data_IF_388085341992
#
_entry.id   IF_388085341992
#
_cell.length_a   1.000
_cell.length_b   1.000
_cell.length_c   1.000
_cell.angle_alpha   90.00
_cell.angle_beta   90.00
_cell.angle_gamma   90.00
#
_symmetry.space_group_name_H-M   'P 1'
#
loop_
_entity.id
_entity.type
_entity.pdbx_description
1 polymer ?
#
# COMPACT_ATOMS: atom_id res chain seq x y z
N UNK A 1 -4.75 -41.84 -8.61
CA UNK A 1 -5.26 -40.46 -8.61
C UNK A 1 -4.42 -40.01 -9.45
N UNK A 2 -5.54 -39.42 -10.71
CA UNK A 2 -4.66 -38.21 -11.40
C UNK A 2 -4.53 -36.53 -10.92
N UNK A 3 -3.13 -36.50 -10.30
CA UNK A 3 -2.64 -34.96 -9.74
C UNK A 3 -3.23 -34.64 -10.93
N UNK A 4 -4.20 -33.55 -10.34
CA UNK A 4 -4.58 -32.25 -11.02
C UNK A 4 -3.18 -31.09 -11.53
N UNK A 5 -3.17 -31.12 -12.57
CA UNK A 5 -2.00 -30.21 -13.36
C UNK A 5 -1.54 -28.70 -12.33
N UNK A 6 -2.85 -27.95 -12.28
CA UNK A 6 -2.57 -26.81 -11.51
C UNK A 6 -3.07 -26.56 -10.21
N UNK A 7 -2.70 -25.96 -9.25
CA UNK A 7 -3.69 -25.74 -7.97
C UNK A 7 -3.91 -24.32 -8.16
N UNK A 8 -5.14 -23.74 -8.28
CA UNK A 8 -5.79 -22.43 -8.29
C UNK A 8 -5.60 -21.76 -7.21
N UNK A 9 -5.85 -22.48 -5.85
CA UNK A 9 -6.02 -21.66 -4.82
C UNK A 9 -4.33 -21.49 -4.37
N UNK A 10 -3.33 -22.17 -4.53
CA UNK A 10 -1.72 -22.27 -4.17
C UNK A 10 -1.15 -20.92 -4.95
N UNK A 11 -1.31 -21.07 -6.36
CA UNK A 11 -0.93 -19.34 -7.25
C UNK A 11 -1.72 -18.84 -7.01
N UNK A 12 -3.49 -18.34 -6.07
CA UNK A 12 -3.76 -16.79 -6.08
C UNK A 12 -3.07 -16.96 -4.64
N UNK A 13 -2.32 -17.26 -4.18
CA UNK A 13 -2.54 -17.26 -2.44
C UNK A 13 -0.83 -16.64 -3.30
N UNK A 14 -0.08 -17.36 -3.90
CA UNK A 14 1.43 -16.83 -3.95
C UNK A 14 1.09 -15.56 -5.27
N UNK A 15 0.39 -15.82 -6.15
CA UNK A 15 0.06 -14.44 -6.29
C UNK A 15 -0.09 -13.07 -5.70
N UNK A 16 -0.66 -13.03 -4.48
CA UNK A 16 -0.83 -12.06 -3.43
C UNK A 16 0.04 -11.93 -2.92
N UNK A 17 1.03 -12.65 -2.52
CA UNK A 17 2.29 -12.72 -2.03
C UNK A 17 3.41 -12.11 -2.59
N UNK A 18 3.37 -12.11 -3.81
CA UNK A 18 4.34 -11.19 -4.83
C UNK A 18 3.92 -10.06 -5.22
N UNK A 19 2.95 -10.23 -5.14
CA UNK A 19 2.11 -8.45 -5.54
C UNK A 19 2.08 -7.19 -4.07
N UNK A 20 2.03 -8.36 -2.84
CA UNK A 20 2.22 -7.39 -1.27
C UNK A 20 3.50 -7.27 -1.08
N UNK A 21 4.01 -8.09 -1.89
CA UNK A 21 6.06 -7.34 -1.90
C UNK A 21 6.27 -6.02 -2.76
N UNK A 22 5.55 -6.35 -3.63
CA UNK A 22 5.98 -5.01 -4.48
C UNK A 22 5.25 -3.67 -4.19
N UNK A 23 4.04 -4.27 -3.91
CA UNK A 23 3.29 -3.04 -2.94
C UNK A 23 3.78 -2.20 -1.97
N UNK A 24 4.60 -3.32 -0.78
CA UNK A 24 5.29 -2.89 0.01
C UNK A 24 6.66 -1.83 -0.08
N UNK A 25 7.82 -2.41 -1.20
CA UNK A 25 8.44 -1.95 -1.65
C UNK A 25 8.38 -0.56 -1.91
N UNK A 26 7.38 -0.47 -3.25
CA UNK A 26 7.21 0.29 -3.31
C UNK A 26 6.24 1.71 -2.75
N UNK A 27 5.60 1.39 -1.78
CA UNK A 27 5.00 2.31 -0.60
C UNK A 27 6.08 2.64 -0.14
N UNK A 28 6.92 1.70 0.31
CA UNK A 28 7.70 2.67 1.10
C UNK A 28 9.28 3.38 0.66
N UNK A 29 9.12 3.13 -1.01
CA UNK A 29 9.96 4.18 -1.30
C UNK A 29 9.06 5.54 -2.05
N UNK A 30 7.67 5.58 -2.23
CA UNK A 30 6.65 5.99 -2.08
C UNK A 30 7.03 7.38 -1.16
N UNK A 31 7.15 6.69 0.04
CA UNK A 31 7.12 7.35 1.48
C UNK A 31 7.95 8.05 1.32
N UNK A 32 9.11 7.95 1.11
CA UNK A 32 11.06 8.38 1.03
C UNK A 32 11.13 9.46 -0.05
N UNK A 33 10.44 9.52 -0.89
CA UNK A 33 10.56 10.05 -2.47
C UNK A 33 9.78 11.93 -1.97
N UNK A 34 10.56 12.37 -2.35
CA UNK A 34 10.75 13.91 -2.48
C UNK A 34 9.62 14.59 -2.42
N UNK A 35 9.16 15.71 -2.53
CA UNK A 35 7.93 16.34 -3.20
C UNK A 35 7.53 16.00 -4.62
N UNK A 36 6.79 16.11 -4.77
CA UNK A 36 6.84 15.90 -6.53
C UNK A 36 7.02 16.92 -7.49
N UNK A 37 7.39 18.41 -7.26
CA UNK A 37 8.22 18.98 -7.37
C UNK A 37 9.50 19.13 -7.40
N UNK A 38 10.17 18.61 -6.37
CA UNK A 38 11.62 18.72 -6.03
C UNK A 38 12.04 17.15 -6.94
N UNK A 39 11.27 16.18 -6.96
CA UNK A 39 11.72 14.97 -7.98
C UNK A 39 11.80 15.35 -8.99
N UNK A 40 11.21 16.00 -9.75
CA UNK A 40 10.92 16.85 -11.02
C UNK A 40 12.00 17.22 -11.13
N UNK A 41 12.73 18.07 -10.80
CA UNK A 41 13.49 19.40 -10.70
C UNK A 41 14.62 18.69 -10.93
N UNK A 42 15.21 17.51 -9.80
CA UNK A 42 16.25 16.97 -9.30
C UNK A 42 16.60 15.48 -10.51
N UNK A 43 15.53 15.68 -11.40
CA UNK A 43 15.68 14.12 -12.14
C UNK A 43 15.67 12.98 -11.22
N UNK A 44 14.65 13.49 -9.74
CA UNK A 44 15.35 11.96 -8.91
C UNK A 44 15.07 10.73 -9.08
N UNK A 45 15.87 9.77 -9.65
CA UNK A 45 15.74 8.14 -9.31
C UNK A 45 15.95 7.66 -8.29
N UNK A 46 15.32 6.39 -8.21
CA UNK A 46 15.76 5.24 -7.85
C UNK A 46 15.98 4.11 -8.19
N UNK A 47 16.55 2.82 -8.52
CA UNK A 47 16.58 1.87 -9.07
C UNK A 47 16.37 2.18 -10.28
N UNK A 48 16.90 2.95 -10.73
CA UNK A 48 16.59 3.25 -12.14
C UNK A 48 15.07 3.98 -12.65
N UNK A 49 14.25 3.88 -11.74
CA UNK A 49 12.89 4.35 -12.00
C UNK A 49 12.78 5.79 -11.46
N UNK A 50 12.01 6.62 -11.92
CA UNK A 50 11.81 8.18 -11.34
C UNK A 50 10.30 8.41 -10.85
N UNK A 51 10.53 8.70 -10.09
CA UNK A 51 9.22 8.79 -9.16
C UNK A 51 7.83 8.45 -9.61
N UNK A 52 7.46 8.82 -11.06
CA UNK A 52 5.97 8.51 -11.27
C UNK A 52 6.25 7.28 -11.78
N UNK A 53 7.15 6.66 -12.10
CA UNK A 53 7.38 4.65 -12.78
C UNK A 53 7.31 4.22 -11.55
N UNK A 54 7.36 4.96 -9.87
CA UNK A 54 7.06 4.51 -8.79
C UNK A 54 5.55 4.72 -8.58
N UNK A 55 5.07 5.46 -8.66
CA UNK A 55 3.57 5.48 -8.64
C UNK A 55 3.32 5.00 -9.22
N UNK A 56 3.57 4.85 -10.76
CA UNK A 56 2.56 3.52 -11.58
C UNK A 56 2.73 2.21 -11.12
N UNK A 57 3.56 1.94 -10.87
CA UNK A 57 4.40 0.28 -10.51
C UNK A 57 3.23 0.36 -9.18
N UNK A 58 2.85 0.72 -8.28
CA UNK A 58 2.48 0.84 -6.63
C UNK A 58 1.04 1.44 -7.16
N UNK A 59 0.34 1.87 -8.21
CA UNK A 59 -1.13 2.12 -8.36
C UNK A 59 -1.44 0.84 -9.20
N UNK A 60 -0.38 0.28 -10.14
CA UNK A 60 -1.10 -0.63 -10.99
C UNK A 60 -1.15 -1.99 -9.94
N UNK A 61 0.10 -2.58 -9.32
CA UNK A 61 0.51 -3.41 -8.26
C UNK A 61 -0.36 -3.20 -7.53
N UNK A 62 -1.33 -1.98 -6.70
CA UNK A 62 -2.56 -2.59 -5.48
C UNK A 62 -3.77 -2.32 -6.55
N UNK A 63 -3.99 -2.37 -7.67
CA UNK A 63 -5.05 -3.08 -8.45
C UNK A 63 -4.85 -4.04 -8.12
N UNK A 64 -4.23 -5.16 -9.04
CA UNK A 64 -3.59 -6.04 -8.96
C UNK A 64 -3.52 -7.18 -7.93
N UNK A 65 -3.30 -6.81 -7.12
CA UNK A 65 -3.52 -7.19 -5.51
C UNK A 65 -4.72 -7.22 -5.68
N UNK A 66 -5.57 -6.19 -5.14
CA UNK A 66 -7.08 -6.29 -5.20
C UNK A 66 -7.48 -7.42 -5.23
N UNK A 67 -7.55 -7.30 -6.92
CA UNK A 67 -8.31 -8.70 -7.78
C UNK A 67 -7.86 -9.89 -7.36
N UNK A 68 -6.84 -10.16 -6.88
CA UNK A 68 -6.22 -11.31 -6.41
C UNK A 68 -6.58 -11.94 -5.15
N UNK A 69 -6.92 -10.57 -4.23
CA UNK A 69 -7.29 -10.92 -2.43
C UNK A 69 -8.94 -11.22 -2.93
N UNK A 70 -9.32 -10.55 -4.05
CA UNK A 70 -10.76 -10.79 -4.33
C UNK A 70 -11.17 -12.52 -4.82
N UNK A 71 -10.16 -12.72 -5.65
CA UNK A 71 -10.42 -13.94 -6.33
C UNK A 71 -10.17 -15.29 -4.91
N UNK A 72 -9.13 -14.73 -4.10
CA UNK A 72 -8.87 -15.62 -2.94
C UNK A 72 -9.57 -15.70 -1.56
N UNK A 73 -10.54 -14.65 -1.53
CA UNK A 73 -11.84 -14.30 -0.84
C UNK A 73 -13.04 -15.17 -1.50
N UNK A 74 -13.12 -15.12 -2.83
CA UNK A 74 -14.06 -15.48 -3.45
C UNK A 74 -13.67 -17.34 -2.79
N UNK A 75 -12.78 -17.81 -3.40
CA UNK A 75 -12.46 -19.07 -3.74
C UNK A 75 -12.15 -20.04 -2.13
N UNK A 76 -12.30 -18.85 -0.85
CA UNK A 76 -12.19 -19.48 0.03
C UNK A 76 -13.70 -19.29 1.11
N UNK A 77 -14.80 -18.65 0.45
CA UNK A 77 -15.72 -17.77 1.18
C UNK A 77 -16.39 -18.71 1.70
N UNK A 78 -16.53 -20.00 0.80
CA UNK A 78 -17.07 -21.19 2.34
C UNK A 78 -16.82 -21.66 3.51
N UNK A 79 -14.86 -21.46 2.96
CA UNK A 79 -14.27 -21.98 4.32
C UNK A 79 -14.52 -20.84 5.44
N UNK A 80 -14.41 -19.23 4.89
CA UNK A 80 -14.50 -18.47 5.95
C UNK A 80 -16.14 -18.19 6.88
N UNK A 81 -17.38 -18.34 5.79
CA UNK A 81 -18.51 -18.42 6.53
C UNK A 81 -18.33 -20.03 7.40
N UNK A 82 -18.33 -20.85 7.22
CA UNK A 82 -18.03 -21.50 8.18
C UNK A 82 -17.29 -21.68 9.22
N UNK A 83 -16.23 -21.04 9.49
CA UNK A 83 -15.11 -20.68 10.43
C UNK A 83 -16.08 -19.83 10.99
N UNK A 84 -16.85 -18.55 10.43
CA UNK A 84 -17.39 -17.44 11.52
C UNK A 84 -18.52 -18.32 11.73
N UNK A 85 -19.39 -18.90 11.54
CA UNK A 85 -20.89 -19.40 11.56
C UNK A 85 -20.63 -21.05 12.81
N UNK A 86 -19.03 -21.47 12.80
CA UNK A 86 -18.81 -22.49 13.73
C UNK A 86 -18.22 -21.74 15.32
N UNK A 87 -17.35 -20.31 14.86
CA UNK A 87 -17.29 -19.26 15.84
C UNK A 87 -18.63 -18.99 16.60
N UNK A 88 -19.77 -18.58 15.53
CA UNK A 88 -20.68 -18.29 16.50
C UNK A 88 -21.60 -18.98 16.91
N UNK A 89 -21.32 -20.30 16.68
CA UNK A 89 -22.69 -21.60 16.90
C UNK A 89 -22.08 -22.42 18.46
N UNK A 90 -20.77 -22.72 18.74
CA UNK A 90 -20.13 -22.94 19.52
C UNK A 90 -19.17 -22.55 21.11
N UNK A 91 -18.98 -21.11 20.44
CA UNK A 91 -17.84 -20.66 21.20
C UNK A 91 -18.21 -19.30 21.74
N UNK A 92 -18.42 -19.23 23.15
CA UNK A 92 -18.72 -17.74 23.69
C UNK A 92 -17.56 -16.55 23.30
N UNK A 93 -15.94 -16.90 23.60
CA UNK A 93 -14.72 -16.43 23.34
C UNK A 93 -14.57 -15.89 22.21
N UNK A 94 -14.83 -16.94 20.90
CA UNK A 94 -14.59 -17.10 19.87
C UNK A 94 -15.40 -15.38 19.14
N UNK A 95 -16.74 -15.30 19.55
CA UNK A 95 -17.47 -13.88 19.54
C UNK A 95 -16.70 -12.54 20.44
N UNK A 96 -15.93 -13.14 21.04
CA UNK A 96 -15.45 -11.73 21.67
C UNK A 96 -13.97 -11.59 21.05
N UNK A 97 -13.39 -12.63 20.43
CA UNK A 97 -12.26 -12.01 19.19
C UNK A 97 -12.43 -11.52 18.51
N UNK A 98 -13.93 -12.32 17.86
CA UNK A 98 -14.68 -11.34 16.77
C UNK A 98 -14.53 -9.48 17.08
N UNK A 99 -15.30 -9.30 18.41
CA UNK A 99 -15.71 -7.82 18.42
C UNK A 99 -14.44 -7.28 18.72
N UNK A 100 -13.27 -7.68 19.88
CA UNK A 100 -11.95 -7.51 19.70
C UNK A 100 -11.11 -6.89 18.97
N UNK A 101 -11.35 -7.83 17.69
CA UNK A 101 -10.24 -7.52 16.96
C UNK A 101 -11.21 -5.97 15.68
N UNK A 102 -12.86 -6.11 15.65
CA UNK A 102 -13.00 -5.25 15.14
C UNK A 102 -13.04 -3.66 16.13
N UNK A 103 -13.09 -3.77 17.28
CA UNK A 103 -12.93 -2.33 18.39
C UNK A 103 -10.60 -1.93 17.99
N UNK A 104 -10.11 -2.72 18.09
CA UNK A 104 -9.02 -2.65 18.03
C UNK A 104 -8.98 -1.94 16.26
N UNK A 105 -9.63 -2.59 15.25
CA UNK A 105 -9.04 -1.69 13.82
C UNK A 105 -9.99 -0.20 13.75
N UNK A 106 -11.20 -0.20 14.60
CA UNK A 106 -11.76 1.10 14.76
C UNK A 106 -11.12 2.03 15.48
N UNK A 107 -10.35 1.74 16.89
CA UNK A 107 -9.61 2.68 17.50
C UNK A 107 -8.43 2.45 17.24
N UNK A 108 -7.89 2.14 16.13
CA UNK A 108 -6.52 2.64 15.08
C UNK A 108 -6.91 3.24 14.10
N UNK A 109 -8.10 3.41 13.35
CA UNK A 109 -8.38 3.76 12.62
C UNK A 109 -8.83 5.13 13.09
N UNK A 110 -9.51 5.41 14.50
CA UNK A 110 -10.01 6.45 14.86
C UNK A 110 -9.11 7.44 15.30
N UNK A 111 -7.23 6.65 16.17
CA UNK A 111 -6.22 7.24 15.90
C UNK A 111 -5.34 8.07 14.71
N UNK A 112 -5.50 7.28 13.81
CA UNK A 112 -5.16 7.62 12.63
C UNK A 112 -5.33 9.03 12.34
N UNK A 113 -7.05 9.00 12.37
CA UNK A 113 -8.05 10.67 11.90
C UNK A 113 -7.47 11.59 12.76
N UNK A 114 -7.68 10.46 13.81
CA UNK A 114 -7.31 12.32 15.24
C UNK A 114 -6.05 12.35 15.23
N UNK A 115 -4.89 11.90 14.06
CA UNK A 115 -3.78 12.45 14.23
C UNK A 115 -2.64 12.55 15.75
N UNK A 116 -2.97 11.46 16.39
CA UNK A 116 -2.79 10.87 17.25
C UNK A 116 -1.41 10.18 17.31
N UNK A 117 0.05 10.30 18.13
CA UNK A 117 1.03 9.32 18.19
C UNK A 117 0.51 7.56 18.91
N UNK A 118 1.13 6.80 17.79
CA UNK A 118 2.22 6.69 17.15
C UNK A 118 1.85 7.01 15.56
N UNK A 119 0.92 7.21 15.23
CA UNK A 119 0.21 7.69 13.49
C UNK A 119 0.61 8.74 13.31
N UNK A 120 0.65 10.11 13.53
CA UNK A 120 1.43 11.43 13.35
C UNK A 120 2.86 11.04 13.52
N UNK A 121 3.35 10.54 14.43
CA UNK A 121 4.63 10.47 14.20
C UNK A 121 5.78 9.40 13.39
N UNK A 122 4.47 8.84 12.35
CA UNK A 122 4.83 8.02 11.03
C UNK A 122 4.70 9.13 10.41
N UNK A 123 3.87 10.32 10.68
CA UNK A 123 3.12 10.91 9.09
C UNK A 123 4.89 12.10 9.01
N UNK A 124 5.36 12.66 10.32
CA UNK A 124 6.34 13.62 10.98
C UNK A 124 7.32 12.81 10.57
N UNK A 125 7.90 11.61 11.19
CA UNK A 125 9.18 11.10 10.23
C UNK A 125 9.15 11.47 8.76
N UNK A 126 8.07 11.15 7.75
CA UNK A 126 8.24 10.94 6.48
C UNK A 126 7.96 12.55 5.73
N UNK A 127 7.83 13.67 6.71
CA UNK A 127 7.88 14.91 5.70
C UNK A 127 9.41 15.65 6.59
N UNK A 128 10.20 14.62 7.75
CA UNK A 128 11.38 15.59 7.64
C UNK A 128 12.15 14.98 6.71
N UNK A 129 12.05 13.15 6.44
CA UNK A 129 12.89 12.89 5.39
C UNK A 129 12.41 13.56 4.16
N UNK A 130 11.46 14.27 3.84
CA UNK A 130 11.05 14.91 2.50
C UNK A 130 11.80 16.24 2.33
N UNK A 131 11.99 16.98 3.88
CA UNK A 131 11.90 18.19 3.70
C UNK A 131 13.95 18.17 4.14
N UNK A 132 14.68 16.75 4.15
CA UNK A 132 16.16 16.50 4.13
C UNK A 132 16.57 16.87 2.81
N UNK A 133 15.81 16.42 1.86
CA UNK A 133 16.24 16.73 0.18
C UNK A 133 16.46 18.06 0.00
N UNK A 134 17.93 18.47 -0.41
CA UNK A 134 18.43 20.03 -0.85
C UNK A 134 16.35 20.70 -1.85
N UNK A 135 16.31 21.99 -0.98
CA UNK A 135 15.49 22.82 -2.10
C UNK A 135 16.41 23.28 -2.91
N UNK A 136 15.91 23.29 -3.97
CA UNK A 136 17.29 23.54 -5.13
C UNK A 136 17.12 25.07 -5.36
N UNK A 137 18.10 26.28 -4.44
CA UNK A 137 17.56 27.50 -4.85
C UNK A 137 17.39 28.21 -6.73
N UNK A 138 17.58 27.08 -7.65
CA UNK A 138 17.65 27.84 -9.00
C UNK A 138 16.34 27.32 -9.32
N UNK A 139 15.00 27.28 -8.25
CA UNK A 139 13.70 26.61 -8.93
C UNK A 139 13.15 27.67 -9.44
N UNK A 140 12.64 28.14 -10.20
CA UNK A 140 12.16 29.21 -11.15
C UNK A 140 10.45 29.52 -10.33
N UNK A 141 10.05 30.72 -10.46
CA UNK A 141 8.87 31.03 -10.01
C UNK A 141 7.54 30.35 -10.29
N UNK A 142 7.22 29.95 -11.70
CA UNK A 142 6.75 28.83 -12.48
C UNK A 142 6.62 27.34 -12.05
N UNK A 143 5.78 27.17 -11.01
CA UNK A 143 6.02 25.71 -10.85
C UNK A 143 5.32 24.90 -11.86
N UNK A 144 6.49 23.75 -12.32
CA UNK A 144 6.43 22.92 -13.11
C UNK A 144 7.06 23.68 -14.81
N UNK A 145 8.04 24.53 -13.97
CA UNK A 145 8.81 24.99 -15.65
C UNK A 145 9.56 24.05 -16.42
N UNK A 146 10.12 23.23 -15.59
CA UNK A 146 10.27 21.79 -16.28
C UNK A 146 9.76 21.31 -17.81
N UNK A 147 8.24 21.70 -17.53
CA UNK A 147 7.47 21.29 -18.63
C UNK A 147 7.21 22.06 -19.84
N UNK A 148 7.47 22.91 -19.40
CA UNK A 148 6.87 24.15 -20.81
C UNK A 148 7.96 24.00 -22.32
N UNK A 149 7.12 23.59 -23.81
CA UNK A 149 7.64 23.73 -24.53
C UNK A 149 8.57 24.63 -25.07
N UNK A 150 9.72 24.36 -25.12
CA UNK A 150 10.70 25.14 -26.03
C UNK A 150 10.07 25.34 -27.21
N UNK A 151 9.53 26.09 -27.53
CA UNK A 151 9.13 25.88 -29.11
C UNK A 151 10.72 27.16 -29.24
N UNK A 152 11.31 26.49 -30.53
CA UNK A 152 12.12 27.76 -31.35
C UNK A 152 11.70 27.63 -32.37
#
# INVERSE_FOLDING_TARGET
>A
MKKKPFNFRAFTTLAILWTLIIDAVSGLVLYTVPSGRIADWTNWTFAGFAKSEWETIHTVFSYIFLLFISLHLYNNWHSILHYIKRKFKQYTKARIELYLSLLVVIILLGGTIASIPPFSSVMDLGSLIKDAWPENKDEPFLARAEKLPFDR
#
